data_IF_118821140303
#
_entry.id   IF_118821140303
#
_cell.length_a   1.000
_cell.length_b   1.000
_cell.length_c   1.000
_cell.angle_alpha   90.00
_cell.angle_beta   90.00
_cell.angle_gamma   90.00
#
_symmetry.space_group_name_H-M   'P 1'
#
loop_
_entity.id
_entity.type
_entity.pdbx_description
1 polymer ?
#
# COMPACT_ATOMS: atom_id res chain seq x y z
N UNK A 1 14.34 -2.61 4.23
CA UNK A 1 13.33 -2.20 4.81
C UNK A 1 12.25 -3.46 4.38
N UNK A 2 11.41 -4.00 4.89
CA UNK A 2 10.72 -5.45 5.48
C UNK A 2 9.71 -5.39 4.79
N UNK A 3 8.75 -6.23 4.34
CA UNK A 3 7.65 -6.50 4.14
C UNK A 3 6.59 -5.33 4.30
N UNK A 4 6.40 -5.88 5.89
CA UNK A 4 5.66 -5.10 7.10
C UNK A 4 5.74 -3.41 6.89
N UNK A 5 7.15 -3.02 7.01
CA UNK A 5 7.56 -1.70 7.06
C UNK A 5 7.05 -1.13 5.33
N UNK A 6 6.89 -2.04 4.09
CA UNK A 6 5.98 -1.70 2.99
C UNK A 6 4.85 -1.56 3.22
N UNK A 7 3.69 -2.53 3.55
CA UNK A 7 2.38 -2.68 4.12
C UNK A 7 2.32 -1.47 4.66
N UNK A 8 2.78 -1.70 5.84
CA UNK A 8 2.33 -0.08 6.74
C UNK A 8 2.21 1.19 5.83
N UNK A 9 3.52 1.55 4.91
CA UNK A 9 4.01 2.64 3.80
C UNK A 9 2.65 2.87 3.11
N UNK A 10 2.08 1.51 2.14
CA UNK A 10 1.19 1.74 1.21
C UNK A 10 0.06 2.37 1.63
N UNK A 11 -0.41 1.80 3.14
CA UNK A 11 -1.80 2.02 3.74
C UNK A 11 -1.41 3.16 4.02
N UNK A 12 0.02 3.93 5.05
CA UNK A 12 -0.54 5.53 5.05
C UNK A 12 -0.35 6.17 3.49
N UNK A 13 -0.27 6.16 2.35
CA UNK A 13 -0.31 6.58 1.09
C UNK A 13 -1.65 6.37 0.80
N UNK A 14 -2.41 5.34 0.73
CA UNK A 14 -3.85 5.17 0.69
C UNK A 14 -4.80 6.04 1.37
N UNK A 15 -4.43 6.42 2.77
CA UNK A 15 -4.79 7.01 3.51
C UNK A 15 -4.91 8.57 3.16
N UNK A 16 -3.38 8.99 2.98
CA UNK A 16 -3.12 10.22 2.20
C UNK A 16 -3.85 10.54 0.95
N UNK A 17 -4.30 9.56 -0.06
CA UNK A 17 -4.80 10.00 -0.79
C UNK A 17 -6.34 10.25 -0.79
N UNK A 18 -6.89 9.57 0.05
CA UNK A 18 -8.52 9.19 0.54
C UNK A 18 -8.51 10.87 1.30
N UNK A 19 -7.73 11.22 1.87
CA UNK A 19 -8.12 12.72 2.47
C UNK A 19 -8.00 13.31 1.19
N UNK A 20 -6.87 13.33 0.52
CA UNK A 20 -6.84 14.04 -0.90
C UNK A 20 -8.28 13.98 -1.90
N UNK A 21 -9.01 13.36 -2.18
CA UNK A 21 -9.78 12.95 -2.70
C UNK A 21 -11.05 13.44 -2.36
N UNK A 22 -10.97 13.50 -0.65
CA UNK A 22 -12.06 14.31 -0.08
C UNK A 22 -11.88 15.77 -0.03
N UNK A 23 -10.49 16.12 -0.27
CA UNK A 23 -10.60 17.61 -0.30
C UNK A 23 -10.99 17.85 -1.87
N UNK A 24 -10.41 16.87 -2.56
CA UNK A 24 -10.93 17.72 -4.32
C UNK A 24 -12.18 17.64 -4.52
N UNK A 25 -13.04 16.32 -4.13
CA UNK A 25 -14.49 16.53 -4.18
C UNK A 25 -14.86 17.83 -3.30
N UNK A 26 -14.40 18.36 -2.51
CA UNK A 26 -15.16 19.64 -1.72
C UNK A 26 -14.70 20.74 -2.49
N UNK A 27 -13.49 20.95 -2.95
CA UNK A 27 -13.04 22.25 -3.48
C UNK A 27 -12.84 22.18 -5.48
N UNK A 28 -13.32 21.52 -5.98
CA UNK A 28 -13.57 21.70 -7.47
C UNK A 28 -12.81 20.71 -7.78
N UNK A 29 -12.53 19.72 -7.59
CA UNK A 29 -11.76 18.82 -8.25
C UNK A 29 -10.58 18.88 -8.27
N UNK A 30 -9.52 19.49 -7.80
CA UNK A 30 -8.54 19.53 -7.58
C UNK A 30 -7.75 19.73 -6.04
N UNK A 31 -6.91 18.68 -6.07
CA UNK A 31 -6.16 18.62 -4.40
C UNK A 31 -4.23 18.62 -4.39
N UNK A 32 -4.40 18.50 -3.37
CA UNK A 32 -2.65 18.07 -3.04
C UNK A 32 -1.91 16.58 -2.40
N UNK A 33 -1.48 15.72 -2.61
CA UNK A 33 -1.13 14.59 -2.05
C UNK A 33 0.62 14.61 -2.06
N UNK A 34 0.98 13.89 -0.82
CA UNK A 34 2.37 13.01 -0.53
C UNK A 34 2.66 11.67 -0.54
N UNK A 35 3.19 10.93 -1.67
CA UNK A 35 3.96 9.81 -1.33
C UNK A 35 4.72 9.44 -0.67
N UNK A 36 4.88 8.76 0.11
CA UNK A 36 6.18 8.41 0.64
C UNK A 36 6.56 6.90 0.17
N UNK A 37 8.18 6.94 0.10
CA UNK A 37 8.65 6.15 -0.94
C UNK A 37 9.93 5.76 -0.05
N UNK A 38 9.99 4.27 -0.23
CA UNK A 38 11.31 3.77 0.94
C UNK A 38 12.86 4.61 1.02
N UNK A 39 12.53 5.51 -0.07
CA UNK A 39 13.79 6.22 -0.73
C UNK A 39 13.41 7.87 0.10
N UNK A 40 12.22 8.47 0.15
CA UNK A 40 11.63 9.59 0.61
C UNK A 40 10.12 9.51 0.45
N UNK A 41 10.41 10.95 0.74
CA UNK A 41 8.55 11.50 0.08
C UNK A 41 8.96 12.66 -1.34
N UNK A 42 7.74 12.37 -1.94
CA UNK A 42 7.27 13.28 -3.15
C UNK A 42 5.84 13.50 -2.65
N UNK A 43 6.07 14.72 -3.07
CA UNK A 43 4.38 15.94 -3.16
C UNK A 43 3.99 16.27 -4.26
N UNK A 44 2.56 15.75 -4.53
CA UNK A 44 1.94 16.42 -5.97
C UNK A 44 1.52 17.25 -5.89
N UNK A 45 1.31 18.62 -6.07
CA UNK A 45 0.71 19.95 -5.81
C UNK A 45 -0.38 20.18 -6.71
N UNK A 46 -0.45 19.42 -7.68
CA UNK A 46 -1.74 19.62 -8.07
C UNK A 46 -1.93 18.77 -8.95
N UNK A 47 -3.77 17.09 -8.42
CA UNK A 47 -4.06 16.27 -9.28
C UNK A 47 -5.39 16.35 -9.07
N UNK A 48 -5.70 16.10 -10.29
CA UNK A 48 -7.34 15.96 -10.43
C UNK A 48 -8.22 14.89 -9.58
N UNK A 49 -9.49 15.09 -9.47
CA UNK A 49 -9.94 14.20 -8.67
C UNK A 49 -10.16 12.30 -9.06
N UNK A 50 -9.98 12.53 -10.85
CA UNK A 50 -9.52 11.31 -11.53
C UNK A 50 -8.37 10.79 -11.05
N UNK A 51 -7.10 11.31 -11.45
CA UNK A 51 -5.81 10.63 -10.81
C UNK A 51 -5.08 10.02 -9.53
N UNK A 52 -6.44 11.40 -8.39
CA UNK A 52 -6.01 11.07 -7.30
C UNK A 52 -7.20 9.09 -6.74
N UNK A 53 -8.08 9.04 -7.51
CA UNK A 53 -8.86 7.80 -7.78
C UNK A 53 -7.92 6.73 -8.57
N UNK A 54 -7.19 7.10 -9.32
CA UNK A 54 -6.77 6.02 -10.21
C UNK A 54 -5.29 6.05 -9.41
N UNK A 55 -4.56 6.76 -8.97
CA UNK A 55 -3.74 6.49 -7.84
C UNK A 55 -3.64 5.87 -6.79
N UNK A 56 -4.54 5.49 -6.08
CA UNK A 56 -5.67 4.78 -4.95
C UNK A 56 -5.66 3.47 -5.34
N UNK A 57 -6.16 3.52 -6.14
CA UNK A 57 -6.54 2.46 -6.69
C UNK A 57 -5.41 1.21 -7.38
N UNK A 58 -4.26 2.14 -7.30
CA UNK A 58 -2.88 1.34 -7.83
C UNK A 58 -2.35 0.74 -6.65
N UNK A 59 -2.27 1.87 -5.56
CA UNK A 59 -1.71 1.64 -4.84
C UNK A 59 -2.26 0.53 -3.52
N UNK A 60 -3.72 0.19 -3.65
CA UNK A 60 -4.61 -0.50 -2.74
C UNK A 60 -4.31 -1.58 -3.71
N UNK A 61 -4.27 -2.13 -4.94
CA UNK A 61 -3.79 -3.47 -6.08
C UNK A 61 -2.51 -3.36 -5.63
N UNK A 62 -1.49 -2.86 -5.29
CA UNK A 62 0.14 -3.11 -4.68
C UNK A 62 0.21 -3.24 -3.31
N UNK A 63 -0.58 -2.81 -2.30
CA UNK A 63 -1.30 -3.45 -1.28
C UNK A 63 -1.98 -4.68 -1.19
N UNK A 64 -2.81 -4.96 -1.48
CA UNK A 64 -3.06 -6.38 -1.92
C UNK A 64 -2.46 -7.57 -2.47
N UNK A 65 -1.83 -7.47 -3.38
CA UNK A 65 -0.50 -8.24 -4.02
C UNK A 65 0.69 -8.65 -3.14
N UNK A 66 1.31 -6.98 -2.13
CA UNK A 66 1.57 -7.52 -1.15
C UNK A 66 1.50 -8.50 -0.09
N UNK A 67 0.27 -8.05 0.54
CA UNK A 67 -0.05 -8.60 1.94
C UNK A 67 -0.71 -10.50 1.33
N UNK A 68 -0.70 -10.76 -0.15
CA UNK A 68 -1.18 -11.74 -0.45
C UNK A 68 -0.02 -12.65 -0.49
N UNK A 69 1.73 -11.93 -1.02
CA UNK A 69 2.99 -12.88 -0.82
C UNK A 69 2.96 -12.82 0.72
N UNK A 70 2.90 -11.70 1.28
CA UNK A 70 3.25 -11.83 3.46
C UNK A 70 2.51 -12.71 3.68
N UNK A 71 1.28 -13.36 3.35
CA UNK A 71 0.24 -14.15 3.89
C UNK A 71 0.72 -15.69 3.26
N UNK A 72 0.80 -15.97 1.81
CA UNK A 72 1.22 -16.76 1.44
C UNK A 72 3.22 -17.44 1.62
N UNK A 73 4.00 -16.31 1.87
CA UNK A 73 5.27 -17.08 2.40
C UNK A 73 4.97 -16.86 4.23
N UNK A 74 4.38 -16.77 4.73
CA UNK A 74 3.57 -17.64 6.04
C UNK A 74 3.22 -18.44 5.83
N UNK A 75 2.78 -18.76 4.93
CA UNK A 75 1.72 -20.36 4.71
C UNK A 75 2.90 -21.56 4.83
N UNK A 76 4.21 -20.88 3.67
CA UNK A 76 4.86 -21.48 3.56
C UNK A 76 6.11 -21.89 4.47
N UNK A 77 6.25 -21.02 5.45
CA UNK A 77 7.37 -21.44 6.41
C UNK A 77 6.86 -22.35 7.46
N UNK A 78 5.26 -22.13 7.39
CA UNK A 78 4.45 -22.86 8.69
C UNK A 78 4.36 -24.34 8.20
N UNK A 79 4.12 -24.36 6.75
CA UNK A 79 4.13 -25.79 6.15
C UNK A 79 5.75 -26.65 6.49
N UNK A 80 6.75 -25.91 5.98
CA UNK A 80 8.05 -26.57 6.50
C UNK A 80 8.57 -26.70 7.72
N UNK A 81 7.89 -25.93 8.68
CA UNK A 81 8.36 -26.03 10.19
C UNK A 81 7.39 -27.67 10.79
N UNK A 82 6.66 -28.11 9.92
CA UNK A 82 5.58 -29.13 10.27
C UNK A 82 6.91 -30.31 10.23
N UNK A 83 7.52 -30.29 8.88
CA UNK A 83 8.12 -31.84 8.15
C UNK A 83 9.16 -32.27 8.86
N UNK A 84 9.61 -31.59 9.80
CA UNK A 84 11.09 -32.48 11.07
C UNK A 84 10.61 -32.70 11.60
N UNK A 85 9.47 -33.33 12.49
CA UNK A 85 9.36 -34.18 13.59
C UNK A 85 8.48 -35.78 12.97
N UNK A 86 9.17 -36.37 12.56
CA UNK A 86 9.18 -37.29 11.60
C UNK A 86 9.94 -38.73 12.19
N UNK A 87 10.83 -38.34 13.09
CA UNK A 87 11.35 -39.52 14.01
C UNK A 87 10.59 -41.09 14.09
N UNK A 88 10.85 -41.84 13.40
CA UNK A 88 10.99 -43.61 13.97
C UNK A 88 11.42 -44.17 12.79
#
# INVERSE_FOLDING_TARGET
>A
MTTLEELKRLEQNIRNLDVAIEQATLNGGISNYSINSGQGSTTVKRATLKELIDMRNNLEYLYNEKKEHYSGENLSIIRNSNVYSGHF
#
